data_IF_154437323354
#
_entry.id   IF_154437323354
#
_cell.length_a   1.000
_cell.length_b   1.000
_cell.length_c   1.000
_cell.angle_alpha   90.00
_cell.angle_beta   90.00
_cell.angle_gamma   90.00
#
_symmetry.space_group_name_H-M   'P 1'
#
loop_
_entity.id
_entity.type
_entity.pdbx_description
1 polymer ?
#
# COMPACT_ATOMS: atom_id res chain seq x y z
N UNK A 1 56.54 7.49 -5.45
CA UNK A 1 56.40 6.03 -5.34
C UNK A 1 55.52 5.96 -6.85
N UNK A 2 56.26 5.36 -7.89
CA UNK A 2 55.86 4.70 -9.62
C UNK A 2 55.36 3.64 -10.06
N UNK A 3 54.34 3.23 -9.81
CA UNK A 3 53.78 1.79 -10.41
C UNK A 3 52.37 2.29 -11.37
N UNK A 4 52.62 2.40 -12.99
CA UNK A 4 52.90 1.59 -13.71
C UNK A 4 51.66 0.66 -14.82
N UNK A 5 51.56 1.42 -15.94
CA UNK A 5 50.72 0.74 -16.80
C UNK A 5 50.43 -1.29 -17.22
N UNK A 6 49.29 -1.39 -16.72
CA UNK A 6 49.34 -2.44 -18.19
C UNK A 6 47.97 -2.94 -18.45
N UNK A 7 47.82 -2.13 -20.12
CA UNK A 7 47.25 -2.83 -21.17
C UNK A 7 45.59 -3.40 -20.97
N UNK A 8 44.63 -2.79 -21.85
CA UNK A 8 44.49 -3.19 -23.19
C UNK A 8 44.07 -4.66 -23.37
N UNK A 9 42.63 -4.84 -23.66
CA UNK A 9 42.25 -5.59 -24.43
C UNK A 9 41.20 -5.31 -25.40
N UNK A 10 41.37 -5.21 -26.35
CA UNK A 10 40.51 -4.64 -27.97
C UNK A 10 39.27 -6.05 -27.85
N UNK A 11 37.91 -5.82 -28.43
CA UNK A 11 37.26 -6.48 -29.26
C UNK A 11 36.47 -5.24 -29.82
N UNK A 12 36.90 -5.34 -31.25
CA UNK A 12 36.51 -4.84 -32.19
C UNK A 12 36.07 -6.26 -33.15
N UNK A 13 34.59 -5.97 -33.57
CA UNK A 13 34.12 -6.83 -34.93
C UNK A 13 33.36 -5.81 -34.96
N UNK A 14 33.80 -5.21 -36.68
CA UNK A 14 33.14 -4.82 -37.56
C UNK A 14 32.42 -5.99 -37.72
N UNK A 15 30.86 -5.51 -38.29
CA UNK A 15 30.80 -5.86 -39.83
C UNK A 15 29.18 -5.13 -40.09
N UNK A 16 29.95 -4.17 -41.43
CA UNK A 16 28.96 -3.47 -42.06
C UNK A 16 28.20 -4.53 -42.77
N UNK A 17 27.44 -4.98 -43.62
CA UNK A 17 26.72 -5.35 -43.86
C UNK A 17 25.48 -6.61 -43.91
N UNK A 18 24.43 -6.79 -43.87
CA UNK A 18 23.42 -7.75 -44.31
C UNK A 18 22.10 -6.90 -44.92
N UNK A 19 22.16 -6.40 -45.83
CA UNK A 19 20.85 -6.11 -46.88
C UNK A 19 20.16 -5.13 -46.08
N UNK A 20 19.72 -4.22 -46.77
CA UNK A 20 19.39 -3.39 -47.70
C UNK A 20 18.41 -4.08 -48.98
N UNK A 21 16.83 -4.58 -48.25
CA UNK A 21 16.14 -4.51 -49.09
C UNK A 21 14.63 -3.95 -48.73
N UNK A 22 14.77 -3.26 -50.09
CA UNK A 22 13.35 -2.22 -50.66
C UNK A 22 12.93 -1.20 -49.69
N UNK A 23 12.74 -0.16 -50.19
CA UNK A 23 11.93 0.96 -49.91
C UNK A 23 10.95 1.64 -50.73
N UNK A 24 10.89 0.41 -51.72
CA UNK A 24 9.63 -0.20 -52.78
C UNK A 24 8.93 -1.01 -53.07
N UNK A 25 8.31 -1.85 -51.63
CA UNK A 25 6.83 -2.49 -51.76
C UNK A 25 5.75 -2.73 -50.75
N UNK A 26 4.63 -2.84 -51.18
CA UNK A 26 3.36 -2.67 -50.18
C UNK A 26 2.80 -1.52 -49.58
N UNK A 27 3.05 -0.24 -50.35
CA UNK A 27 1.71 0.57 -50.16
C UNK A 27 0.45 0.25 -50.80
N UNK A 28 0.00 -0.74 -50.45
CA UNK A 28 -1.66 -1.77 -50.91
C UNK A 28 -1.59 -2.73 -49.58
N UNK A 29 -2.97 -2.30 -48.94
CA UNK A 29 -4.01 -1.82 -49.03
C UNK A 29 -4.85 -1.44 -47.48
N UNK A 30 -5.83 -0.96 -47.08
CA UNK A 30 -7.51 -1.27 -46.64
C UNK A 30 -7.93 -0.02 -46.38
N UNK A 31 -7.80 1.04 -46.77
CA UNK A 31 -8.84 2.21 -46.57
C UNK A 31 -9.41 1.89 -48.11
N UNK A 32 -10.17 0.98 -48.80
CA UNK A 32 -11.00 0.93 -49.62
C UNK A 32 -11.26 -0.26 -49.97
N UNK A 33 -12.02 -1.14 -49.34
CA UNK A 33 -13.52 -2.00 -50.14
C UNK A 33 -14.25 -1.26 -50.05
N UNK A 34 -14.96 -1.01 -50.88
CA UNK A 34 -15.75 -0.58 -51.77
C UNK A 34 -16.16 -2.32 -52.06
N UNK A 35 -17.83 -2.89 -51.36
CA UNK A 35 -18.20 -3.65 -52.40
C UNK A 35 -17.54 -4.80 -53.46
N UNK A 36 -17.48 -5.70 -53.31
CA UNK A 36 -17.38 -7.15 -53.89
C UNK A 36 -17.29 -8.53 -52.73
N UNK A 37 -18.41 -9.18 -52.95
CA UNK A 37 -18.66 -10.28 -52.30
C UNK A 37 -18.54 -10.49 -50.77
N UNK A 38 -19.91 -9.90 -51.04
CA UNK A 38 -21.10 -10.69 -50.03
C UNK A 38 -21.62 -11.45 -50.97
N UNK A 39 -21.25 -12.50 -51.36
CA UNK A 39 -22.29 -13.55 -51.95
C UNK A 39 -23.86 -13.46 -50.69
N UNK A 40 -24.65 -12.89 -50.51
CA UNK A 40 -25.42 -13.56 -50.01
C UNK A 40 -25.90 -14.90 -50.58
N UNK A 41 -25.80 -15.68 -49.35
CA UNK A 41 -26.69 -16.64 -49.00
C UNK A 41 -27.89 -16.15 -48.81
N UNK A 42 -28.60 -16.25 -50.18
CA UNK A 42 -29.99 -16.15 -50.14
C UNK A 42 -30.46 -17.55 -49.80
N UNK A 43 -31.31 -17.97 -48.79
CA UNK A 43 -32.37 -18.95 -48.66
C UNK A 43 -33.22 -19.35 -49.10
N UNK A 44 -33.16 -19.64 -50.93
CA UNK A 44 -33.58 -19.99 -51.74
C UNK A 44 -33.63 -21.42 -52.05
N UNK A 45 -33.63 -21.76 -51.63
CA UNK A 45 -33.96 -23.21 -51.69
C UNK A 45 -34.39 -24.52 -51.00
N UNK A 46 -35.90 -23.68 -50.56
CA UNK A 46 -36.61 -24.78 -50.38
C UNK A 46 -38.25 -24.48 -50.25
N UNK A 47 -38.71 -23.82 -52.02
CA UNK A 47 -40.08 -23.96 -51.99
C UNK A 47 -40.33 -24.12 -53.52
N UNK A 48 -40.01 -25.39 -53.55
CA UNK A 48 -41.05 -25.79 -54.73
C UNK A 48 -41.66 -27.43 -54.67
N UNK A 49 -42.93 -26.94 -54.14
CA UNK A 49 -43.84 -27.74 -54.02
C UNK A 49 -44.40 -28.10 -55.82
N UNK A 50 -43.47 -29.19 -55.82
CA UNK A 50 -43.72 -29.96 -56.84
C UNK A 50 -45.40 -30.08 -57.17
N UNK A 51 -46.57 -29.63 -57.61
CA UNK A 51 -47.98 -29.99 -57.82
C UNK A 51 -47.92 -30.83 -59.16
N UNK A 52 -47.84 -32.38 -58.86
CA UNK A 52 -47.90 -33.04 -59.86
C UNK A 52 -49.65 -33.14 -59.78
N UNK A 53 -49.96 -32.56 -60.39
CA UNK A 53 -51.44 -32.98 -61.54
C UNK A 53 -51.04 -34.08 -62.74
N UNK A 54 -51.65 -35.18 -62.05
CA UNK A 54 -52.03 -36.68 -62.71
C UNK A 54 -53.43 -37.27 -62.42
N UNK A 55 -54.60 -36.47 -63.55
CA UNK A 55 -55.34 -37.72 -64.11
C UNK A 55 -55.74 -38.59 -63.87
N UNK A 56 -57.09 -38.15 -63.66
CA UNK A 56 -57.78 -39.55 -63.37
C UNK A 56 -58.51 -40.46 -64.96
N UNK A 57 -58.20 -41.74 -65.12
CA UNK A 57 -58.59 -42.41 -65.83
C UNK A 57 -59.40 -43.34 -65.41
N UNK A 58 -60.46 -43.34 -65.61
CA UNK A 58 -61.35 -44.83 -65.44
C UNK A 58 -61.30 -45.91 -66.58
N UNK A 59 -61.13 -47.13 -66.28
CA UNK A 59 -61.43 -48.17 -65.63
C UNK A 59 -60.92 -49.40 -66.13
N UNK A 60 -61.20 -50.97 -66.18
CA UNK A 60 -61.80 -51.12 -64.76
C UNK A 60 -61.33 -52.21 -63.46
N UNK A 61 -62.73 -53.12 -63.15
CA UNK A 61 -62.46 -54.45 -61.67
C UNK A 61 -61.64 -55.58 -61.46
N UNK A 62 -61.49 -55.26 -60.44
CA UNK A 62 -60.53 -56.23 -59.59
C UNK A 62 -59.33 -56.02 -59.35
N UNK A 63 -58.73 -56.63 -58.05
CA UNK A 63 -57.56 -55.82 -57.24
C UNK A 63 -57.12 -54.47 -57.10
N UNK A 64 -58.14 -53.74 -56.45
CA UNK A 64 -57.71 -52.25 -56.13
C UNK A 64 -56.82 -52.57 -54.52
N UNK A 65 -57.02 -53.23 -53.85
CA UNK A 65 -56.23 -53.42 -52.55
C UNK A 65 -54.68 -53.31 -52.50
N UNK A 66 -54.32 -54.20 -53.50
CA UNK A 66 -52.80 -54.73 -53.78
C UNK A 66 -52.04 -53.73 -54.56
N UNK A 67 -52.54 -52.81 -55.05
CA UNK A 67 -52.09 -51.90 -56.14
C UNK A 67 -52.05 -50.19 -54.84
N UNK A 68 -53.00 -49.88 -54.17
CA UNK A 68 -52.93 -49.11 -53.15
C UNK A 68 -52.18 -49.38 -51.66
N UNK A 69 -51.82 -50.59 -51.41
CA UNK A 69 -50.84 -51.25 -50.80
C UNK A 69 -49.41 -50.78 -50.65
N UNK A 70 -49.01 -51.25 -52.15
CA UNK A 70 -47.66 -50.88 -52.71
C UNK A 70 -47.59 -49.65 -52.98
N UNK A 71 -48.73 -48.70 -53.05
CA UNK A 71 -48.03 -47.36 -53.33
C UNK A 71 -48.34 -46.53 -51.87
N UNK A 72 -48.53 -46.94 -50.92
CA UNK A 72 -48.66 -46.74 -49.66
C UNK A 72 -47.10 -47.49 -49.00
N UNK A 73 -46.92 -48.70 -49.12
CA UNK A 73 -45.34 -49.14 -48.55
C UNK A 73 -43.90 -47.92 -49.40
N UNK A 74 -44.47 -47.77 -50.68
CA UNK A 74 -43.32 -46.92 -51.59
C UNK A 74 -43.45 -45.34 -50.94
N UNK A 75 -44.83 -45.10 -50.55
CA UNK A 75 -44.52 -43.52 -50.11
C UNK A 75 -43.97 -43.83 -48.73
N UNK A 76 -44.33 -44.53 -47.43
CA UNK A 76 -43.63 -44.57 -46.68
C UNK A 76 -42.21 -45.13 -46.73
N UNK A 77 -41.84 -45.83 -47.05
CA UNK A 77 -40.01 -45.68 -47.10
C UNK A 77 -39.41 -44.54 -48.12
N UNK A 78 -39.95 -44.26 -48.87
CA UNK A 78 -40.03 -42.87 -49.54
C UNK A 78 -40.10 -41.96 -48.11
N UNK A 79 -40.80 -41.60 -47.34
CA UNK A 79 -40.92 -40.93 -45.65
C UNK A 79 -39.56 -41.33 -45.16
N UNK A 80 -39.54 -42.31 -44.98
CA UNK A 80 -38.79 -43.00 -43.87
C UNK A 80 -36.86 -43.07 -44.47
N UNK A 81 -37.18 -42.91 -45.91
CA UNK A 81 -35.61 -42.26 -46.41
C UNK A 81 -35.14 -40.90 -46.15
N UNK A 82 -36.39 -40.11 -46.32
CA UNK A 82 -36.34 -38.75 -46.08
C UNK A 82 -36.28 -38.36 -44.58
N UNK A 83 -36.94 -38.92 -44.10
CA UNK A 83 -36.54 -39.19 -42.49
C UNK A 83 -34.99 -39.08 -41.68
N UNK A 84 -34.84 -39.97 -42.31
CA UNK A 84 -33.08 -40.46 -42.34
C UNK A 84 -32.43 -39.22 -42.99
N UNK A 85 -32.96 -38.72 -43.87
CA UNK A 85 -32.27 -37.68 -44.44
C UNK A 85 -32.08 -36.20 -44.07
N UNK A 86 -32.99 -36.85 -43.06
CA UNK A 86 -33.31 -34.71 -42.21
C UNK A 86 -32.35 -35.31 -41.12
N UNK A 87 -32.49 -36.30 -40.21
CA UNK A 87 -31.84 -36.78 -39.25
C UNK A 87 -30.18 -36.49 -39.36
N UNK A 88 -30.21 -36.72 -40.75
CA UNK A 88 -28.14 -36.60 -41.06
C UNK A 88 -28.11 -35.44 -41.03
N UNK A 89 -29.11 -34.42 -41.67
CA UNK A 89 -28.93 -33.23 -41.88
C UNK A 89 -29.07 -31.90 -40.52
N UNK A 90 -29.63 -32.32 -39.50
CA UNK A 90 -29.60 -32.39 -37.95
C UNK A 90 -28.76 -32.34 -37.74
N UNK A 91 -27.91 -33.44 -37.19
CA UNK A 91 -26.83 -33.98 -36.95
C UNK A 91 -25.21 -33.19 -37.23
N UNK A 92 -25.66 -32.95 -38.85
CA UNK A 92 -24.46 -31.89 -39.31
C UNK A 92 -24.56 -30.75 -38.95
N UNK A 93 -25.71 -30.61 -39.02
CA UNK A 93 -25.87 -28.74 -38.52
C UNK A 93 -25.81 -28.47 -36.98
N UNK A 94 -25.38 -29.69 -36.18
CA UNK A 94 -25.40 -29.72 -34.48
C UNK A 94 -24.17 -29.26 -34.65
N UNK A 95 -23.17 -30.22 -35.47
CA UNK A 95 -21.38 -30.60 -35.36
C UNK A 95 -21.12 -28.83 -36.01
N UNK A 96 -21.97 -28.35 -36.79
CA UNK A 96 -21.27 -27.09 -37.31
C UNK A 96 -21.43 -26.20 -36.44
N UNK A 97 -22.72 -26.16 -35.81
CA UNK A 97 -23.04 -25.14 -34.14
C UNK A 97 -21.81 -25.02 -33.29
N UNK A 98 -21.74 -26.44 -33.41
CA UNK A 98 -20.66 -26.55 -32.38
C UNK A 98 -18.97 -26.10 -32.84
N UNK A 99 -18.95 -26.24 -34.04
CA UNK A 99 -17.81 -25.87 -34.53
C UNK A 99 -17.38 -24.21 -34.46
N UNK A 100 -18.77 -23.55 -34.63
CA UNK A 100 -18.84 -22.54 -34.63
C UNK A 100 -18.63 -21.69 -33.07
N UNK A 101 -19.10 -22.04 -32.40
CA UNK A 101 -19.33 -21.63 -31.09
C UNK A 101 -17.82 -22.12 -30.40
N UNK A 102 -17.04 -22.64 -30.49
CA UNK A 102 -15.83 -23.36 -30.37
C UNK A 102 -14.98 -22.07 -30.97
N UNK A 103 -15.29 -21.36 -32.65
CA UNK A 103 -14.30 -20.31 -32.98
C UNK A 103 -14.93 -19.24 -32.18
N UNK A 104 -16.28 -19.01 -32.36
CA UNK A 104 -16.59 -17.69 -31.42
C UNK A 104 -15.78 -17.77 -30.09
N UNK A 105 -15.53 -18.88 -29.11
CA UNK A 105 -14.57 -18.90 -28.13
C UNK A 105 -13.23 -18.85 -28.27
N UNK A 106 -12.62 -18.97 -29.32
CA UNK A 106 -11.37 -18.92 -29.83
C UNK A 106 -11.11 -17.18 -29.67
N UNK A 107 -12.30 -16.19 -30.89
CA UNK A 107 -11.59 -15.10 -31.04
C UNK A 107 -12.39 -14.29 -29.65
N UNK A 108 -13.27 -14.45 -28.58
CA UNK A 108 -13.36 -14.00 -27.26
C UNK A 108 -11.93 -14.02 -26.76
N UNK A 109 -11.46 -15.08 -26.93
CA UNK A 109 -10.40 -15.35 -25.96
C UNK A 109 -8.97 -14.58 -26.40
N UNK A 110 -8.66 -14.56 -27.88
CA UNK A 110 -7.66 -13.54 -28.78
C UNK A 110 -8.13 -11.96 -28.58
N UNK A 111 -9.42 -11.64 -28.40
CA UNK A 111 -9.97 -10.11 -27.77
C UNK A 111 -9.20 -10.02 -26.35
N UNK A 112 -9.66 -10.82 -25.13
CA UNK A 112 -8.95 -11.20 -24.43
C UNK A 112 -7.48 -10.63 -24.28
N UNK A 113 -6.75 -11.35 -24.71
CA UNK A 113 -5.52 -11.45 -25.29
C UNK A 113 -4.60 -10.33 -25.30
N UNK A 114 -5.51 -9.81 -26.46
CA UNK A 114 -5.30 -7.96 -27.12
C UNK A 114 -5.54 -7.24 -26.48
N UNK A 115 -6.56 -7.06 -25.30
CA UNK A 115 -6.92 -6.34 -24.83
C UNK A 115 -5.70 -6.10 -23.38
N UNK A 116 -5.29 -7.50 -23.14
CA UNK A 116 -4.20 -7.50 -21.87
C UNK A 116 -2.65 -7.48 -22.19
N UNK A 117 -2.60 -7.22 -23.45
CA UNK A 117 -1.48 -6.73 -24.39
C UNK A 117 -1.06 -5.19 -24.91
N UNK A 118 -2.37 -4.83 -24.72
CA UNK A 118 -2.97 -2.85 -25.17
C UNK A 118 -2.28 -2.47 -23.11
N UNK A 119 -2.73 -3.47 -22.49
CA UNK A 119 -3.01 -2.85 -21.36
C UNK A 119 -1.26 -2.51 -20.98
N UNK A 120 -0.76 -3.39 -21.22
CA UNK A 120 1.08 -3.88 -21.11
C UNK A 120 1.70 -3.36 -21.72
N UNK A 121 1.25 -2.41 -23.06
CA UNK A 121 1.84 -1.97 -23.76
C UNK A 121 2.11 -0.26 -22.90
N UNK A 122 0.53 0.02 -22.82
CA UNK A 122 0.32 1.34 -21.89
C UNK A 122 1.29 1.39 -20.48
N UNK A 123 1.37 0.97 -19.29
CA UNK A 123 2.02 0.57 -18.73
C UNK A 123 3.47 0.64 -18.67
N UNK A 124 4.01 0.19 -19.97
CA UNK A 124 5.57 0.03 -20.36
C UNK A 124 5.64 1.75 -20.40
N UNK A 125 5.09 2.26 -21.26
CA UNK A 125 4.99 4.07 -21.70
C UNK A 125 4.85 4.59 -20.61
N UNK A 126 4.27 4.61 -19.53
CA UNK A 126 4.05 5.44 -18.67
C UNK A 126 5.66 5.18 -17.89
N UNK A 127 5.97 3.59 -17.42
CA UNK A 127 6.98 3.89 -16.83
C UNK A 127 8.48 4.23 -17.22
N UNK A 128 8.44 4.02 -18.58
CA UNK A 128 9.11 4.84 -19.57
C UNK A 128 9.00 6.28 -19.73
N UNK A 129 8.07 7.07 -19.33
CA UNK A 129 8.18 8.36 -18.96
C UNK A 129 8.47 8.76 -18.03
N UNK A 130 8.29 7.91 -16.45
CA UNK A 130 8.82 8.36 -15.22
C UNK A 130 10.66 7.99 -15.43
N UNK A 131 10.51 7.34 -15.79
CA UNK A 131 12.06 6.96 -15.67
C UNK A 131 13.00 8.08 -16.75
N UNK A 132 12.11 8.83 -17.55
CA UNK A 132 12.96 9.72 -18.56
C UNK A 132 12.68 10.95 -17.33
N UNK A 133 11.65 11.53 -16.78
CA UNK A 133 11.15 12.49 -16.06
C UNK A 133 12.21 12.23 -14.80
N UNK A 134 13.05 11.39 -14.28
CA UNK A 134 13.81 11.00 -13.19
C UNK A 134 15.15 11.61 -13.80
N UNK A 135 15.55 10.99 -14.80
CA UNK A 135 17.24 11.06 -15.72
C UNK A 135 16.95 12.93 -15.90
N UNK A 136 16.04 13.35 -16.42
CA UNK A 136 16.02 14.77 -16.34
C UNK A 136 16.57 15.60 -15.44
N UNK A 137 15.22 15.37 -14.11
CA UNK A 137 15.66 15.95 -12.86
C UNK A 137 17.03 15.55 -12.38
N UNK A 138 17.47 14.49 -12.43
CA UNK A 138 19.02 13.61 -11.87
C UNK A 138 20.26 15.17 -12.86
N UNK A 139 19.69 15.25 -14.44
CA UNK A 139 20.64 16.31 -15.44
C UNK A 139 20.82 17.29 -14.58
N UNK A 140 19.56 18.03 -14.32
CA UNK A 140 19.42 19.70 -13.81
C UNK A 140 19.98 19.56 -12.19
N UNK A 141 19.67 18.24 -11.68
CA UNK A 141 20.92 18.55 -10.38
C UNK A 141 22.32 18.47 -10.73
N UNK A 142 23.05 17.47 -11.52
CA UNK A 142 24.42 17.57 -11.68
C UNK A 142 24.94 18.62 -12.42
N UNK A 143 24.10 19.31 -12.95
CA UNK A 143 24.31 20.50 -13.58
C UNK A 143 24.14 22.21 -12.61
N UNK A 144 23.27 22.05 -11.62
CA UNK A 144 23.10 22.82 -10.33
C UNK A 144 24.85 22.44 -9.93
N UNK A 145 25.16 21.49 -9.05
CA UNK A 145 26.40 20.85 -9.04
C UNK A 145 27.36 21.80 -9.74
N UNK A 146 27.85 21.28 -10.83
CA UNK A 146 28.36 21.70 -11.27
C UNK A 146 29.11 23.39 -11.82
N UNK A 147 28.03 23.79 -11.61
CA UNK A 147 27.11 25.23 -11.77
C UNK A 147 28.36 25.98 -10.37
N UNK A 148 27.75 25.54 -9.06
CA UNK A 148 28.65 25.36 -7.82
C UNK A 148 29.66 25.38 -7.32
N UNK A 149 30.06 24.52 -8.08
CA UNK A 149 31.77 24.27 -7.88
C UNK A 149 32.76 24.31 -8.86
N UNK A 150 32.14 25.18 -9.71
CA UNK A 150 32.80 26.29 -10.56
C UNK A 150 32.66 27.61 -9.92
N UNK A 151 31.77 27.80 -9.30
CA UNK A 151 32.02 28.86 -8.46
C UNK A 151 33.13 28.32 -7.19
N UNK A 152 32.68 27.66 -6.52
CA UNK A 152 33.53 27.71 -5.08
C UNK A 152 35.28 27.77 -5.98
N UNK A 153 36.01 27.28 -6.88
CA UNK A 153 37.46 27.18 -7.51
C UNK A 153 37.80 28.34 -7.39
N UNK A 154 37.16 29.42 -7.62
CA UNK A 154 38.04 30.91 -7.50
C UNK A 154 37.64 31.28 -6.15
N UNK A 155 36.74 31.32 -5.26
CA UNK A 155 36.76 31.41 -4.01
C UNK A 155 37.68 30.96 -3.28
N UNK A 156 37.81 29.46 -3.07
CA UNK A 156 39.38 28.65 -2.99
C UNK A 156 40.74 29.03 -3.55
N UNK A 157 41.02 29.43 -4.20
CA UNK A 157 41.99 30.42 -4.81
C UNK A 157 42.22 31.71 -4.30
N UNK A 158 41.41 32.40 -4.23
CA UNK A 158 41.23 33.80 -3.13
C UNK A 158 41.39 33.32 -1.90
N UNK A 159 40.60 32.37 -1.06
CA UNK A 159 41.47 32.14 0.05
C UNK A 159 42.99 31.86 0.47
N UNK A 160 43.48 31.08 -0.43
CA UNK A 160 44.85 30.16 -0.81
C UNK A 160 45.64 31.48 -0.73
N UNK A 161 44.59 31.98 -1.71
CA UNK A 161 46.04 33.65 -1.90
C UNK A 161 46.14 34.58 -0.43
N UNK A 162 45.02 34.87 0.16
CA UNK A 162 44.50 35.23 1.42
C UNK A 162 45.49 35.00 2.17
N UNK A 163 45.46 33.67 2.63
CA UNK A 163 46.33 32.76 3.52
C UNK A 163 48.23 32.52 3.90
N UNK A 164 48.23 32.61 2.35
CA UNK A 164 49.72 32.97 2.13
C UNK A 164 50.27 34.40 2.20
N UNK A 165 49.08 35.71 2.07
CA UNK A 165 49.42 36.68 2.57
C UNK A 165 49.64 37.37 3.89
N UNK A 166 49.03 36.47 4.75
CA UNK A 166 48.44 36.28 6.25
C UNK A 166 50.30 35.77 6.59
N UNK A 167 50.69 34.46 6.09
CA UNK A 167 52.01 34.14 6.98
C UNK A 167 52.95 34.74 6.12
N UNK A 168 53.06 35.37 5.00
CA UNK A 168 53.78 36.72 4.64
C UNK A 168 53.74 37.65 5.43
N UNK A 169 52.79 38.49 6.36
CA UNK A 169 53.08 39.33 7.31
C UNK A 169 53.39 39.23 8.26
N UNK A 170 52.90 37.77 8.54
CA UNK A 170 53.74 37.18 10.13
C UNK A 170 54.69 36.82 9.94
N UNK A 171 55.75 36.54 8.52
CA UNK A 171 56.81 36.45 8.51
C UNK A 171 58.00 37.44 8.94
N UNK A 172 57.36 38.61 7.99
CA UNK A 172 57.73 39.98 8.50
C UNK A 172 57.47 40.91 10.02
N UNK A 173 56.37 40.55 10.32
CA UNK A 173 56.71 41.07 11.82
C UNK A 173 57.23 40.03 12.91
N UNK A 174 57.81 38.99 12.54
CA UNK A 174 59.06 38.46 13.10
C UNK A 174 60.14 38.61 13.38
N UNK A 175 60.16 38.79 11.99
CA UNK A 175 61.59 39.67 11.15
C UNK A 175 61.87 40.71 11.63
N UNK A 176 61.03 41.71 12.05
CA UNK A 176 60.71 42.90 12.86
C UNK A 176 60.86 43.31 14.09
N UNK A 177 60.32 41.94 15.10
CA UNK A 177 60.35 41.47 16.51
C UNK A 177 62.23 41.40 16.47
N UNK A 178 62.72 40.24 15.85
CA UNK A 178 63.62 40.16 16.01
C UNK A 178 64.62 41.27 15.56
N UNK A 179 64.80 41.84 15.32
CA UNK A 179 65.76 43.65 15.02
C UNK A 179 65.27 44.07 16.07
N UNK A 180 64.61 44.56 16.85
CA UNK A 180 64.01 45.61 17.56
C UNK A 180 64.57 44.96 19.08
N UNK A 181 64.41 43.52 19.03
CA UNK A 181 65.12 42.50 20.08
C UNK A 181 66.88 42.95 20.44
N UNK A 182 67.54 42.84 19.53
CA UNK A 182 68.90 43.02 18.88
C UNK A 182 69.12 44.47 19.35
N UNK A 183 68.41 45.69 18.71
CA UNK A 183 68.20 46.93 19.27
C UNK A 183 68.51 47.36 20.51
N UNK A 184 67.52 46.46 21.27
CA UNK A 184 67.49 46.62 22.53
C UNK A 184 68.73 46.12 23.23
N UNK A 185 68.89 44.67 23.06
CA UNK A 185 70.71 44.75 23.56
C UNK A 185 71.46 45.18 23.24
N UNK A 186 71.86 45.80 22.07
CA UNK A 186 72.51 46.95 21.84
C UNK A 186 72.79 47.96 22.70
N UNK A 187 71.42 48.86 22.87
CA UNK A 187 71.30 49.68 23.80
C UNK A 187 71.27 49.80 25.13
N UNK A 188 71.06 48.36 25.82
CA UNK A 188 71.88 47.95 27.49
C UNK A 188 73.21 47.98 26.80
N UNK A 189 73.76 46.95 26.35
CA UNK A 189 75.52 47.13 26.07
C UNK A 189 76.10 49.03 26.48
N UNK A 190 75.09 49.63 25.87
CA UNK A 190 75.68 51.02 25.88
C UNK A 190 75.53 51.71 27.39
N UNK A 191 74.36 51.35 27.81
CA UNK A 191 73.77 52.04 28.74
C UNK A 191 74.90 51.45 30.21
N UNK A 192 75.54 49.82 29.96
CA UNK A 192 76.35 49.34 30.91
C UNK A 192 77.70 50.05 30.62
N UNK A 193 78.02 50.37 29.62
CA UNK A 193 79.09 51.37 29.52
C UNK A 193 79.43 52.60 30.03
N UNK A 194 78.27 53.21 29.72
CA UNK A 194 78.14 54.54 29.98
C UNK A 194 77.94 54.36 31.90
N UNK A 195 77.30 54.08 32.62
CA UNK A 195 77.46 53.30 33.78
C UNK A 195 78.66 53.25 34.34
N UNK A 196 79.35 52.67 33.43
CA UNK A 196 80.89 52.26 34.26
C UNK A 196 81.52 53.83 34.10
N UNK A 197 81.46 54.22 32.82
CA UNK A 197 81.94 56.11 32.83
C UNK A 197 81.48 56.68 33.64
N UNK A 198 80.31 56.98 34.07
CA UNK A 198 80.17 57.48 35.09
C UNK A 198 80.45 57.52 36.48
N UNK A 199 80.97 56.01 36.96
CA UNK A 199 81.36 55.82 38.25
C UNK A 199 82.56 55.64 37.92
N UNK A 200 83.16 55.77 37.19
CA UNK A 200 84.66 56.39 36.76
C UNK A 200 85.04 58.10 37.25
N UNK A 201 83.76 58.64 36.89
CA UNK A 201 83.90 60.02 36.82
C UNK A 201 83.22 60.37 38.09
N UNK A 202 83.06 59.90 39.39
CA UNK A 202 82.79 60.09 40.26
C UNK A 202 84.09 59.87 41.06
N UNK A 203 84.30 58.96 40.76
CA UNK A 203 85.79 58.70 41.67
C UNK A 203 86.68 59.68 41.88
N UNK A 204 87.10 60.22 40.53
CA UNK A 204 87.71 61.66 40.09
C UNK A 204 86.76 62.86 40.96
N UNK A 205 85.82 62.82 40.89
CA UNK A 205 85.37 64.53 41.60
C UNK A 205 85.15 64.51 43.03
N UNK A 206 86.35 64.55 43.57
CA UNK A 206 86.64 64.80 44.99
C UNK A 206 87.52 65.76 45.09
N UNK A 207 87.33 67.28 44.68
CA UNK A 207 88.00 68.60 44.94
C UNK A 207 87.50 69.57 44.89
N UNK A 208 85.80 70.30 45.21
CA UNK A 208 85.44 71.64 45.64
C UNK A 208 84.37 72.08 46.63
N UNK A 209 84.66 72.42 47.71
CA UNK A 209 83.66 71.94 48.52
C UNK A 209 82.65 73.13 49.15
N UNK A 210 83.35 74.53 48.83
CA UNK A 210 83.05 75.46 48.93
C UNK A 210 81.85 76.35 47.83
N UNK A 211 82.08 76.19 46.37
CA UNK A 211 80.91 75.70 45.77
C UNK A 211 79.72 74.92 45.97
N UNK A 212 79.99 73.88 45.96
CA UNK A 212 79.15 72.80 46.66
C UNK A 212 77.98 73.39 47.91
N UNK A 213 78.43 73.58 48.57
CA UNK A 213 76.92 74.33 49.82
C UNK A 213 76.13 75.43 49.44
N UNK A 214 76.53 76.37 48.43
CA UNK A 214 75.58 77.02 47.67
C UNK A 214 75.02 76.44 46.59
N UNK A 215 75.38 75.20 45.60
CA UNK A 215 74.87 74.80 45.04
C UNK A 215 73.71 73.20 45.61
N UNK A 216 74.00 73.08 46.95
CA UNK A 216 73.86 71.75 48.05
C UNK A 216 72.23 72.93 48.24
N UNK A 217 72.31 73.98 48.48
CA UNK A 217 70.66 74.30 49.10
C UNK A 217 69.61 74.81 47.82
N UNK A 218 70.31 74.80 46.75
CA UNK A 218 69.80 75.52 45.59
C UNK A 218 68.84 73.83 45.14
N UNK A 219 70.17 72.56 45.18
CA UNK A 219 69.76 71.62 45.09
C UNK A 219 68.95 70.51 46.24
N UNK A 220 68.82 71.17 47.67
CA UNK A 220 68.22 70.56 48.38
C UNK A 220 66.48 71.28 48.20
N UNK A 221 66.33 72.53 47.57
CA UNK A 221 64.94 73.23 47.27
C UNK A 221 64.72 72.56 46.15
N UNK A 222 65.14 72.17 45.23
CA UNK A 222 65.39 71.04 43.63
C UNK A 222 64.54 69.66 44.15
N UNK A 223 65.26 69.39 45.36
CA UNK A 223 65.38 67.95 45.57
C UNK A 223 63.96 67.58 46.50
N UNK A 224 63.40 69.04 47.36
CA UNK A 224 62.50 69.03 47.92
C UNK A 224 60.99 68.81 46.80
N UNK A 225 61.48 69.48 46.07
CA UNK A 225 60.20 69.72 45.10
C UNK A 225 59.67 68.62 44.31
N UNK A 226 61.40 67.27 43.63
CA UNK A 226 61.24 66.69 43.35
C UNK A 226 60.90 65.25 44.18
N UNK A 227 61.05 65.59 45.64
CA UNK A 227 60.39 64.52 46.59
C UNK A 227 58.61 64.77 46.24
N UNK A 228 58.71 66.02 46.46
CA UNK A 228 56.67 66.31 46.74
C UNK A 228 56.36 66.26 44.75
N UNK A 229 57.24 66.09 44.19
CA UNK A 229 56.49 65.61 42.59
C UNK A 229 56.87 63.72 42.78
N UNK A 230 57.74 62.77 43.24
CA UNK A 230 57.54 61.89 43.24
C UNK A 230 56.30 61.40 44.00
N UNK A 231 56.02 62.00 45.24
CA UNK A 231 55.08 61.63 46.39
C UNK A 231 53.77 61.83 45.39
N UNK A 232 53.35 62.94 44.61
CA UNK A 232 52.14 62.80 43.93
C UNK A 232 52.22 61.79 42.79
N UNK A 233 53.35 61.46 42.30
CA UNK A 233 53.69 60.18 41.22
C UNK A 233 53.27 58.95 42.20
N UNK A 234 53.28 58.78 42.78
CA UNK A 234 53.60 57.82 43.81
C UNK A 234 51.83 57.52 44.30
N UNK A 235 51.30 58.69 44.24
CA UNK A 235 49.80 58.50 44.81
C UNK A 235 49.05 58.32 43.19
N UNK A 236 49.64 58.72 42.19
CA UNK A 236 48.68 58.88 40.99
C UNK A 236 49.03 57.13 40.38
N UNK A 237 49.69 56.77 41.12
CA UNK A 237 50.21 55.32 40.35
C UNK A 237 49.54 54.04 41.57
N UNK A 238 49.03 54.83 42.83
CA UNK A 238 48.70 53.91 44.13
C UNK A 238 46.96 53.82 42.99
N UNK A 239 46.48 54.89 42.77
CA UNK A 239 45.31 55.39 42.07
C UNK A 239 45.00 54.48 40.96
N UNK A 240 46.04 54.04 39.67
CA UNK A 240 46.25 53.53 38.81
C UNK A 240 45.85 52.05 39.06
N UNK A 241 47.00 51.67 40.06
CA UNK A 241 46.85 50.40 40.71
C UNK A 241 44.99 49.80 41.33
N UNK A 242 44.78 50.72 42.19
CA UNK A 242 43.02 50.66 42.53
C UNK A 242 42.64 50.54 41.52
N UNK A 243 42.32 51.12 40.63
CA UNK A 243 41.61 50.99 39.12
C UNK A 243 41.83 49.65 38.14
N UNK A 244 43.30 49.03 38.30
CA UNK A 244 43.43 48.17 37.39
C UNK A 244 43.23 46.55 38.34
N UNK A 245 43.07 47.04 39.35
CA UNK A 245 42.25 45.91 40.02
C UNK A 245 40.80 46.11 40.12
N UNK A 246 40.05 47.04 40.72
CA UNK A 246 38.88 46.85 40.09
C UNK A 246 38.54 46.39 38.81
N UNK A 247 39.44 46.88 37.53
CA UNK A 247 39.11 46.50 36.41
C UNK A 247 39.26 44.71 35.99
N UNK A 248 40.43 44.33 36.52
CA UNK A 248 40.79 42.54 36.62
C UNK A 248 39.66 42.34 37.37
N UNK A 249 38.44 42.72 38.80
CA UNK A 249 37.76 42.28 39.43
C UNK A 249 36.26 42.02 38.07
N UNK A 250 35.85 43.28 37.34
CA UNK A 250 34.99 43.27 36.59
C UNK A 250 35.40 42.24 35.40
N UNK A 251 36.86 42.18 34.51
CA UNK A 251 36.84 41.08 33.79
C UNK A 251 37.02 39.68 34.29
N UNK A 252 36.72 39.19 35.40
CA UNK A 252 36.95 38.00 36.10
C UNK A 252 35.58 37.61 36.00
N UNK A 253 34.65 38.60 36.36
CA UNK A 253 33.44 37.93 36.68
C UNK A 253 32.93 38.07 35.39
N UNK A 254 33.45 38.74 34.01
CA UNK A 254 32.40 38.53 32.99
C UNK A 254 32.75 37.17 32.28
N UNK A 255 34.15 37.30 32.50
CA UNK A 255 34.76 35.49 32.37
C UNK A 255 34.15 34.50 32.85
N UNK A 256 33.80 34.98 34.05
CA UNK A 256 32.59 33.42 34.70
C UNK A 256 31.29 33.42 34.46
N UNK A 257 30.84 34.36 33.96
CA UNK A 257 29.55 34.54 33.16
C UNK A 257 29.21 34.16 31.95
N UNK A 258 30.41 34.45 31.21
CA UNK A 258 30.66 33.73 29.76
C UNK A 258 30.88 32.12 29.92
N UNK A 259 31.48 32.10 30.61
CA UNK A 259 31.80 30.27 30.93
C UNK A 259 29.96 29.51 31.09
N UNK A 260 29.51 30.18 32.11
CA UNK A 260 27.99 30.04 32.49
C UNK A 260 26.86 30.01 31.09
N UNK A 261 26.97 30.80 30.39
CA UNK A 261 26.68 31.11 29.20
C UNK A 261 26.43 30.10 28.28
N UNK A 262 27.67 29.87 28.13
CA UNK A 262 28.62 28.64 27.16
C UNK A 262 27.96 27.19 27.58
N UNK A 263 27.88 27.28 29.10
CA UNK A 263 27.48 26.06 29.25
C UNK A 263 25.48 25.57 29.40
N UNK A 264 25.19 27.11 29.41
CA UNK A 264 23.38 26.86 29.02
C UNK A 264 23.38 26.64 27.50
N UNK A 265 23.99 27.48 27.03
CA UNK A 265 23.95 26.64 25.17
C UNK A 265 24.01 25.87 24.90
N UNK A 266 25.09 24.82 25.28
CA UNK A 266 25.55 23.15 25.55
C UNK A 266 24.39 22.53 25.93
N UNK A 267 23.88 22.92 26.54
CA UNK A 267 22.70 22.45 27.69
C UNK A 267 21.28 22.56 26.77
N UNK A 268 21.27 23.04 26.09
CA UNK A 268 20.21 23.85 25.32
C UNK A 268 20.12 23.39 24.04
N UNK A 269 21.21 22.78 22.96
CA UNK A 269 21.86 22.20 22.12
C UNK A 269 21.35 20.78 22.28
N UNK A 270 22.02 20.13 23.59
CA UNK A 270 22.01 19.08 23.57
C UNK A 270 20.25 18.71 24.02
N UNK A 271 19.72 19.25 24.61
CA UNK A 271 18.02 19.19 24.79
C UNK A 271 17.31 19.25 23.72
N UNK A 272 17.69 20.48 22.34
CA UNK A 272 17.15 20.72 21.46
C UNK A 272 17.08 19.07 20.08
N UNK A 273 18.92 18.45 20.58
CA UNK A 273 18.94 17.04 19.72
C UNK A 273 18.07 15.94 19.88
N UNK A 274 17.66 16.04 21.70
CA UNK A 274 17.39 14.84 21.72
C UNK A 274 15.73 15.09 21.32
N UNK A 275 15.17 16.78 21.40
CA UNK A 275 13.58 16.83 21.06
C UNK A 275 13.17 16.53 19.32
N UNK A 276 14.26 16.73 19.01
CA UNK A 276 14.73 16.46 17.84
C UNK A 276 14.45 14.67 17.24
N UNK A 277 15.01 13.76 17.94
CA UNK A 277 15.04 12.95 17.71
C UNK A 277 13.65 12.28 18.53
N UNK A 278 13.42 12.94 19.07
CA UNK A 278 11.97 12.01 19.73
C UNK A 278 11.06 12.29 18.58
N UNK A 279 10.96 13.80 18.16
CA UNK A 279 10.27 14.20 16.95
C UNK A 279 9.94 13.46 15.15
N UNK A 280 11.36 12.74 15.53
CA UNK A 280 11.15 11.81 14.87
C UNK A 280 11.00 10.32 14.46
N UNK A 281 11.01 10.20 15.84
CA UNK A 281 10.38 8.76 15.91
C UNK A 281 8.72 9.00 16.19
N UNK A 282 8.34 10.02 16.86
CA UNK A 282 6.98 10.03 16.49
C UNK A 282 6.79 9.67 15.08
N UNK A 283 7.11 11.01 14.27
CA UNK A 283 6.38 10.92 12.54
C UNK A 283 6.69 9.79 12.21
N UNK A 284 7.85 8.57 12.72
CA UNK A 284 7.94 7.15 11.95
C UNK A 284 7.19 6.63 12.21
N UNK A 285 6.37 6.64 13.61
CA UNK A 285 5.30 5.85 14.30
C UNK A 285 4.04 6.14 13.41
N UNK A 286 3.99 7.36 12.98
CA UNK A 286 2.44 8.08 12.69
C UNK A 286 2.55 7.69 11.32
N UNK A 287 3.57 7.47 10.46
CA UNK A 287 3.76 7.12 9.05
C UNK A 287 3.31 5.61 9.16
N UNK A 288 3.64 4.90 9.91
CA UNK A 288 3.33 3.42 10.16
C UNK A 288 1.71 3.46 10.20
N UNK A 289 1.07 3.62 11.10
CA UNK A 289 -0.30 3.87 11.33
C UNK A 289 -0.94 4.30 10.49
N UNK A 290 -0.46 5.40 9.88
CA UNK A 290 -1.24 5.72 8.35
C UNK A 290 -1.25 4.68 7.52
N UNK A 291 -0.07 4.17 7.34
CA UNK A 291 0.03 3.04 6.15
C UNK A 291 -0.91 2.15 6.64
N UNK A 292 -0.96 1.50 8.03
CA UNK A 292 -1.62 0.60 8.38
C UNK A 292 -2.81 0.82 8.90
N UNK A 293 -3.19 1.91 8.74
CA UNK A 293 -5.16 2.47 8.67
C UNK A 293 -5.24 2.41 7.43
N UNK A 294 -4.78 3.04 6.34
CA UNK A 294 -4.90 2.92 4.82
C UNK A 294 -5.03 1.35 4.23
N UNK A 295 -4.31 0.79 4.73
CA UNK A 295 -4.18 -1.10 3.95
C UNK A 295 -5.85 -1.36 5.27
N UNK A 296 -5.61 -1.17 6.35
CA UNK A 296 -6.88 -1.77 6.92
C UNK A 296 -8.69 -1.57 6.32
N UNK A 297 -8.16 -0.01 5.90
CA UNK A 297 -9.61 0.03 5.27
C UNK A 297 -9.66 0.45 3.30
N UNK A 298 -8.31 -0.26 2.93
CA UNK A 298 -8.25 -0.68 1.68
C UNK A 298 -8.92 -2.18 1.39
N UNK A 299 -8.46 -3.17 2.65
CA UNK A 299 -8.98 -4.82 2.88
C UNK A 299 -10.19 -4.57 3.57
N UNK A 300 -10.77 -3.25 4.05
CA UNK A 300 -12.44 -3.33 4.46
C UNK A 300 -13.43 -3.11 3.20
N UNK A 301 -12.80 -2.17 2.07
CA UNK A 301 -13.46 -1.87 1.34
C UNK A 301 -13.62 -2.95 0.09
N UNK A 302 -12.68 -3.94 -0.02
CA UNK A 302 -12.10 -5.36 -1.08
C UNK A 302 -13.33 -6.37 -0.13
N UNK A 303 -13.07 -6.47 1.58
CA UNK A 303 -14.38 -7.47 2.01
C UNK A 303 -15.97 -6.65 1.77
N UNK A 304 -16.22 -5.30 2.31
CA UNK A 304 -17.34 -5.17 1.56
C UNK A 304 -17.93 -5.03 0.33
N UNK A 305 -17.05 -4.85 -0.83
CA UNK A 305 -17.34 -4.72 -1.68
C UNK A 305 -18.74 -4.71 -2.33
N UNK A 306 -18.87 -3.28 -2.64
CA UNK A 306 -20.59 -3.10 -2.78
C UNK A 306 -21.43 -3.82 -4.06
N UNK A 307 -20.56 -4.46 -5.27
CA UNK A 307 -20.90 -4.98 -6.14
C UNK A 307 -20.71 -6.51 -5.95
N UNK A 308 -20.87 -7.21 -4.97
CA UNK A 308 -21.23 -8.77 -4.66
C UNK A 308 -22.46 -8.82 -4.75
N UNK A 309 -22.86 -10.27 -6.33
CA UNK A 309 -23.93 -10.23 -6.59
C UNK A 309 -24.36 -11.88 -5.74
N UNK A 310 -23.75 -12.41 -5.06
CA UNK A 310 -23.54 -13.16 -4.63
C UNK A 310 -23.06 -13.23 -2.56
N UNK A 311 -23.49 -13.76 -1.63
CA UNK A 311 -22.51 -13.74 -0.28
C UNK A 311 -22.86 -14.89 0.42
N UNK A 312 -21.96 -15.28 0.76
CA UNK A 312 -21.62 -16.09 2.05
C UNK A 312 -22.55 -15.73 3.64
N UNK A 313 -23.03 -16.16 4.32
CA UNK A 313 -23.62 -15.80 5.60
C UNK A 313 -23.78 -17.13 6.24
N UNK A 314 -23.74 -16.53 7.23
CA UNK A 314 -24.15 -17.61 8.76
C UNK A 314 -24.48 -16.70 9.56
N UNK A 315 -25.56 -17.74 10.69
CA UNK A 315 -26.48 -17.20 11.60
C UNK A 315 -27.18 -17.78 11.85
N UNK A 316 -29.18 -17.16 12.78
CA UNK A 316 -29.81 -18.71 13.64
C UNK A 316 -30.79 -17.68 12.59
N UNK A 317 -31.73 -19.04 12.15
CA UNK A 317 -32.61 -19.28 12.28
C UNK A 317 -33.95 -19.63 12.75
N UNK A 318 -35.18 -19.01 13.08
CA UNK A 318 -35.87 -19.37 13.90
C UNK A 318 -37.54 -20.10 12.93
N UNK A 319 -37.39 -21.11 13.12
CA UNK A 319 -38.78 -21.62 12.50
C UNK A 319 -39.96 -22.27 13.27
N UNK A 320 -40.98 -21.85 12.97
CA UNK A 320 -42.37 -21.96 13.91
C UNK A 320 -42.64 -23.40 13.15
N UNK A 321 -41.44 -24.56 14.32
CA UNK A 321 -41.46 -25.96 14.39
C UNK A 321 -40.75 -26.81 14.94
N UNK A 322 -40.88 -27.30 16.27
CA UNK A 322 -39.91 -27.64 16.85
C UNK A 322 -39.49 -29.06 16.41
N UNK A 323 -38.51 -29.80 16.26
CA UNK A 323 -38.24 -30.91 15.71
C UNK A 323 -38.58 -32.18 17.05
N UNK A 324 -39.24 -33.01 17.10
CA UNK A 324 -39.74 -33.41 17.92
C UNK A 324 -38.84 -34.82 18.36
N UNK A 325 -38.91 -34.60 19.98
CA UNK A 325 -37.48 -35.77 19.95
C UNK A 325 -38.27 -36.75 21.05
N UNK A 326 -39.35 -37.64 20.70
CA UNK A 326 -39.34 -39.23 21.40
C UNK A 326 -38.92 -39.25 21.74
N UNK A 327 -39.16 -40.01 23.06
CA UNK A 327 -38.72 -41.05 24.30
C UNK A 327 -39.46 -41.72 24.68
N UNK A 328 -39.11 -42.82 25.48
CA UNK A 328 -40.61 -43.83 25.94
C UNK A 328 -40.25 -43.73 27.26
N UNK A 329 -41.11 -43.34 27.95
CA UNK A 329 -40.95 -43.40 29.71
C UNK A 329 -42.13 -44.46 30.44
N UNK A 330 -41.81 -44.99 31.35
CA UNK A 330 -42.58 -46.18 31.89
C UNK A 330 -43.94 -45.36 31.88
N UNK A 331 -45.15 -45.42 32.13
CA UNK A 331 -46.49 -45.15 32.23
C UNK A 331 -46.46 -44.68 34.29
N UNK A 332 -46.08 -45.53 34.84
CA UNK A 332 -45.91 -45.47 36.05
C UNK A 332 -45.05 -46.00 36.89
N UNK A 333 -44.22 -46.48 38.07
CA UNK A 333 -43.89 -46.92 38.78
C UNK A 333 -43.90 -48.05 39.16
N UNK A 334 -45.70 -47.90 39.28
CA UNK A 334 -45.85 -49.25 39.28
C UNK A 334 -46.15 -50.12 38.11
N UNK A 335 -46.64 -49.96 37.14
CA UNK A 335 -46.87 -50.22 35.78
C UNK A 335 -45.74 -50.49 34.73
N UNK A 336 -44.65 -51.19 34.75
CA UNK A 336 -42.94 -51.31 34.38
C UNK A 336 -43.14 -51.19 32.64
N UNK A 337 -44.46 -52.46 32.25
CA UNK A 337 -44.55 -53.18 31.18
C UNK A 337 -45.34 -52.41 30.31
N UNK A 338 -45.85 -51.02 30.77
CA UNK A 338 -46.18 -50.35 29.54
C UNK A 338 -45.48 -48.69 29.56
N UNK A 339 -44.47 -48.60 28.26
CA UNK A 339 -44.41 -47.20 27.75
C UNK A 339 -45.21 -46.28 27.40
N UNK A 340 -45.01 -44.92 27.87
CA UNK A 340 -45.75 -44.28 27.00
C UNK A 340 -44.75 -43.41 26.02
N UNK A 341 -45.25 -42.96 24.86
CA UNK A 341 -44.51 -41.64 24.06
C UNK A 341 -44.83 -40.38 24.58
N UNK A 342 -43.54 -39.90 24.96
CA UNK A 342 -43.57 -38.61 25.38
C UNK A 342 -42.38 -37.75 24.05
N UNK A 343 -42.87 -36.61 23.90
CA UNK A 343 -41.81 -35.81 23.26
C UNK A 343 -41.44 -34.88 24.29
N UNK A 344 -40.09 -34.79 24.42
CA UNK A 344 -39.00 -33.59 25.61
C UNK A 344 -38.88 -32.85 24.91
N UNK A 345 -39.44 -32.26 23.70
CA UNK A 345 -39.13 -31.10 23.12
C UNK A 345 -40.59 -30.42 23.62
N UNK A 346 -40.82 -29.39 24.01
CA UNK A 346 -42.03 -28.73 24.87
C UNK A 346 -41.75 -27.16 23.74
N UNK A 347 -43.02 -27.04 22.89
CA UNK A 347 -43.08 -25.31 22.52
C UNK A 347 -42.81 -25.55 20.83
N UNK A 348 -43.33 -24.07 20.63
CA UNK A 348 -43.83 -24.20 19.22
C UNK A 348 -42.51 -23.87 17.92
N UNK A 349 -41.35 -23.17 18.50
CA UNK A 349 -40.31 -22.56 17.81
C UNK A 349 -39.03 -23.73 17.91
N UNK A 350 -38.16 -23.59 17.20
CA UNK A 350 -36.71 -23.97 17.33
C UNK A 350 -35.88 -22.95 16.63
N UNK A 351 -34.61 -22.78 17.20
CA UNK A 351 -33.49 -22.01 16.62
C UNK A 351 -32.62 -23.25 15.88
N UNK A 352 -32.22 -22.82 15.08
CA UNK A 352 -31.30 -23.25 14.03
C UNK A 352 -29.98 -22.51 13.72
N UNK A 353 -29.19 -22.92 13.87
CA UNK A 353 -28.02 -22.24 13.07
C UNK A 353 -27.59 -22.61 11.61
N UNK A 354 -27.98 -21.34 11.07
CA UNK A 354 -27.97 -21.48 9.24
C UNK A 354 -26.85 -20.49 8.66
N UNK A 355 -26.36 -21.50 7.83
CA UNK A 355 -25.23 -21.55 7.12
C UNK A 355 -25.57 -21.42 5.18
N UNK A 356 -25.73 -20.18 4.41
CA UNK A 356 -26.21 -19.96 3.40
C UNK A 356 -25.56 -19.09 2.44
N UNK A 357 -26.24 -18.96 0.77
CA UNK A 357 -26.00 -17.91 0.57
C UNK A 357 -27.10 -16.82 -0.05
N UNK A 358 -26.62 -15.21 -0.02
CA UNK A 358 -27.86 -14.44 0.11
C UNK A 358 -27.39 -14.20 -1.50
N UNK A 359 -28.83 -13.77 -2.62
CA UNK A 359 -28.14 -13.77 -3.70
C UNK A 359 -28.97 -11.99 -4.32
N UNK A 360 -27.98 -11.16 -4.59
CA UNK A 360 -28.87 -9.98 -4.50
C UNK A 360 -29.45 -9.95 -5.48
N UNK A 361 -30.87 -9.27 -5.58
CA UNK A 361 -31.83 -8.44 -7.21
C UNK A 361 -31.64 -7.46 -7.42
N UNK A 362 -31.67 -6.52 -6.20
CA UNK A 362 -31.78 -4.86 -6.46
C UNK A 362 -31.04 -4.47 -5.40
N UNK A 363 -30.14 -3.57 -5.67
CA UNK A 363 -28.98 -2.82 -4.68
C UNK A 363 -30.52 -1.25 -4.29
N UNK A 364 -30.39 -0.92 -3.06
CA UNK A 364 -31.20 -0.43 -2.43
C UNK A 364 -30.47 1.14 -2.08
N UNK A 365 -29.13 0.46 -2.04
CA UNK A 365 -27.81 1.99 -1.95
C UNK A 365 -28.53 3.37 -2.23
N UNK A 366 -28.33 4.45 -2.10
CA UNK A 366 -28.00 5.42 -2.68
C UNK A 366 -26.60 5.65 -3.10
N UNK A 367 -26.20 6.74 -4.40
CA UNK A 367 -24.99 6.32 -5.12
C UNK A 367 -23.86 6.66 -3.84
N UNK A 368 -24.18 8.00 -2.98
CA UNK A 368 -22.80 8.22 -1.81
C UNK A 368 -23.43 7.65 -0.48
N UNK A 369 -24.35 6.95 -0.40
CA UNK A 369 -24.84 5.88 1.13
C UNK A 369 -22.98 5.39 1.70
N UNK A 370 -23.40 5.45 3.14
CA UNK A 370 -22.06 4.98 3.70
C UNK A 370 -22.16 3.39 3.79
N UNK A 371 -23.43 3.00 3.91
CA UNK A 371 -23.87 1.75 3.73
C UNK A 371 -24.36 0.97 2.90
N UNK A 372 -24.59 -0.08 2.38
CA UNK A 372 -25.52 -0.80 1.25
C UNK A 372 -26.75 -1.70 1.89
N UNK A 373 -27.73 -1.26 1.37
CA UNK A 373 -29.14 -2.36 1.75
C UNK A 373 -29.36 -2.62 0.12
N UNK A 374 -29.42 -3.76 0.52
CA UNK A 374 -30.10 -4.58 -0.40
C UNK A 374 -30.96 -5.41 -0.83
N UNK A 375 -31.97 -6.28 -1.33
CA UNK A 375 -32.62 -6.80 -1.79
C UNK A 375 -32.60 -8.21 -2.49
N UNK A 376 -32.60 -9.67 -2.41
CA UNK A 376 -32.29 -10.46 -2.88
C UNK A 376 -33.25 -12.06 -2.15
N UNK A 377 -32.23 -12.71 -2.23
CA UNK A 377 -32.99 -14.13 -2.32
C UNK A 377 -31.83 -14.86 -1.49
N UNK A 378 -32.12 -15.71 -0.46
CA UNK A 378 -31.68 -16.43 0.31
C UNK A 378 -31.94 -18.22 0.26
N UNK A 379 -31.09 -18.62 0.53
CA UNK A 379 -30.82 -20.26 0.05
C UNK A 379 -29.83 -20.67 1.02
N UNK A 380 -30.18 -21.19 2.02
CA UNK A 380 -29.18 -22.03 3.24
C UNK A 380 -29.48 -23.62 3.48
N UNK A 381 -28.37 -23.66 4.65
CA UNK A 381 -28.74 -25.14 5.39
C UNK A 381 -28.67 -24.86 6.76
N UNK A 382 -29.36 -25.35 7.74
CA UNK A 382 -29.16 -25.59 9.04
C UNK A 382 -29.23 -26.93 9.89
N UNK A 383 -29.41 -26.71 11.07
CA UNK A 383 -29.47 -27.90 12.04
C UNK A 383 -28.07 -29.16 12.12
N UNK A 384 -28.69 -30.20 12.94
CA UNK A 384 -27.93 -31.30 12.86
C UNK A 384 -27.29 -31.82 11.19
N UNK A 385 -28.24 -31.51 9.96
CA UNK A 385 -27.71 -32.39 8.97
C UNK A 385 -28.42 -31.82 8.20
N UNK A 386 -27.35 -30.83 7.34
CA UNK A 386 -27.42 -29.91 5.93
C UNK A 386 -27.84 -30.44 5.16
N UNK A 387 -27.96 -31.39 4.58
CA UNK A 387 -28.41 -31.95 3.51
C UNK A 387 -29.65 -32.08 3.61
N UNK A 388 -30.38 -31.92 4.77
CA UNK A 388 -31.96 -32.16 5.01
C UNK A 388 -32.31 -30.97 5.65
N UNK A 389 -32.36 -30.27 5.66
CA UNK A 389 -32.95 -29.22 6.14
C UNK A 389 -32.28 -27.44 5.54
N UNK A 390 -33.03 -27.74 4.69
CA UNK A 390 -33.23 -26.27 3.65
C UNK A 390 -33.92 -25.08 4.10
N UNK A 391 -33.04 -24.07 3.77
CA UNK A 391 -33.77 -22.41 4.08
C UNK A 391 -33.84 -21.65 2.87
N UNK A 392 -35.15 -21.44 2.58
CA UNK A 392 -35.18 -20.31 1.39
C UNK A 392 -35.75 -19.78 1.39
N UNK A 393 -35.83 -18.21 0.58
CA UNK A 393 -36.57 -17.19 0.92
C UNK A 393 -36.07 -15.32 0.56
N UNK A 394 -36.84 -14.67 0.89
CA UNK A 394 -36.56 -13.23 0.32
C UNK A 394 -35.43 -12.50 1.88
N UNK A 395 -34.61 -12.34 0.95
CA UNK A 395 -33.60 -11.57 2.13
C UNK A 395 -33.28 -10.12 2.27
N UNK A 396 -33.33 -9.02 3.12
CA UNK A 396 -32.95 -8.05 2.77
C UNK A 396 -31.69 -7.74 3.66
N UNK A 397 -30.56 -7.30 3.24
CA UNK A 397 -29.45 -6.83 3.65
C UNK A 397 -29.22 -5.32 4.18
N UNK A 398 -29.05 -5.11 5.45
CA UNK A 398 -29.18 -4.01 6.22
C UNK A 398 -27.70 -3.66 6.67
N UNK A 399 -27.34 -2.35 6.55
CA UNK A 399 -25.55 -1.42 7.37
C UNK A 399 -24.60 -2.79 7.18
N UNK A 400 -24.68 -2.93 5.42
CA UNK A 400 -23.27 -3.87 4.80
C UNK A 400 -23.36 -5.33 5.22
N UNK A 401 -24.05 -5.55 6.32
CA UNK A 401 -23.43 -7.31 6.59
C UNK A 401 -24.85 -7.86 7.66
N UNK A 402 -25.85 -7.17 7.89
CA UNK A 402 -26.63 -7.83 8.62
C UNK A 402 -27.69 -8.13 7.43
N UNK A 403 -28.16 -9.65 7.36
CA UNK A 403 -29.04 -9.96 6.84
C UNK A 403 -30.23 -10.71 7.30
N UNK A 404 -31.61 -10.03 6.93
CA UNK A 404 -32.82 -10.42 7.45
C UNK A 404 -33.47 -11.22 6.48
N UNK A 405 -33.75 -12.93 7.00
CA UNK A 405 -34.35 -13.62 5.86
C UNK A 405 -35.51 -13.73 6.90
N UNK A 406 -36.80 -14.02 5.27
CA UNK A 406 -38.50 -14.53 6.13
C UNK A 406 -38.82 -15.53 4.85
N UNK A 407 -38.78 -17.06 5.16
CA UNK A 407 -39.64 -17.94 4.39
C UNK A 407 -40.51 -19.13 4.59
N UNK A 408 -39.40 -20.08 4.18
CA UNK A 408 -39.68 -21.46 4.44
C UNK A 408 -38.67 -22.60 4.46
N UNK A 409 -38.92 -22.96 5.51
CA UNK A 409 -37.89 -24.18 6.32
C UNK A 409 -38.20 -25.62 5.35
N UNK A 410 -37.45 -26.28 4.82
CA UNK A 410 -37.83 -27.45 4.19
C UNK A 410 -36.64 -29.11 4.55
N UNK A 411 -37.64 -29.41 6.07
CA UNK A 411 -36.70 -30.40 6.50
C UNK A 411 -37.51 -31.96 6.81
N UNK A 412 -36.23 -32.75 6.44
CA UNK A 412 -36.93 -33.91 7.11
C UNK A 412 -36.87 -34.52 8.65
N UNK A 413 -38.05 -34.59 8.78
CA UNK A 413 -37.91 -35.01 10.34
C UNK A 413 -38.40 -36.46 10.53
N UNK A 414 -38.23 -37.02 12.23
CA UNK A 414 -38.85 -38.18 12.24
C UNK A 414 -40.21 -37.77 13.16
N UNK A 415 -40.83 -38.04 12.47
CA UNK A 415 -42.58 -38.28 12.99
C UNK A 415 -43.04 -39.73 13.23
N UNK A 416 -43.75 -39.28 14.66
CA UNK A 416 -44.55 -41.08 14.35
C UNK A 416 -45.30 -41.57 13.04
N UNK A 417 -45.42 -42.69 13.59
CA UNK A 417 -45.56 -43.38 12.23
C UNK A 417 -47.59 -43.49 12.42
N UNK A 418 -48.20 -43.21 11.27
CA UNK A 418 -49.84 -42.68 11.09
C UNK A 418 -50.16 -43.94 12.18
N UNK A 419 -51.27 -43.92 12.58
CA UNK A 419 -51.56 -44.46 13.39
C UNK A 419 -51.40 -44.56 15.01
N UNK A 420 -49.96 -43.52 15.62
CA UNK A 420 -49.44 -43.44 16.54
C UNK A 420 -49.50 -42.00 17.09
N UNK A 421 -49.61 -41.58 18.27
CA UNK A 421 -49.73 -40.24 18.49
C UNK A 421 -48.92 -39.89 20.11
N UNK A 422 -48.78 -38.96 20.33
CA UNK A 422 -48.23 -38.18 21.82
C UNK A 422 -49.17 -39.10 22.78
N UNK A 423 -48.35 -39.85 23.79
CA UNK A 423 -49.39 -40.14 24.87
C UNK A 423 -50.37 -41.39 24.84
N UNK A 424 -49.70 -42.07 23.65
CA UNK A 424 -49.93 -43.51 23.59
C UNK A 424 -49.02 -44.53 24.09
N UNK A 425 -49.82 -45.49 24.25
CA UNK A 425 -49.03 -46.77 25.24
C UNK A 425 -48.58 -48.11 24.35
N UNK A 426 -47.21 -47.92 24.67
CA UNK A 426 -46.72 -49.16 23.23
C UNK A 426 -45.92 -50.15 24.45
N UNK A 427 -45.90 -51.27 24.28
CA UNK A 427 -45.41 -52.55 24.97
C UNK A 427 -43.78 -52.20 25.15
N UNK A 428 -43.44 -53.08 26.51
CA UNK A 428 -42.12 -52.49 26.59
C UNK A 428 -41.37 -53.68 25.62
N UNK A 429 -40.34 -52.96 25.13
CA UNK A 429 -39.01 -53.94 23.89
C UNK A 429 -39.66 -53.35 22.69
N UNK A 430 -40.75 -52.49 22.69
CA UNK A 430 -40.74 -52.01 21.04
C UNK A 430 -39.98 -50.36 20.93
N UNK A 431 -39.73 -50.82 19.53
CA UNK A 431 -39.44 -49.70 19.11
C UNK A 431 -40.22 -48.17 18.85
N UNK A 432 -39.63 -46.94 19.34
CA UNK A 432 -40.67 -45.86 18.66
C UNK A 432 -41.12 -45.90 17.77
N UNK A 433 -41.96 -45.99 17.28
CA UNK A 433 -42.77 -45.81 15.54
C UNK A 433 -42.60 -45.03 14.98
N UNK A 434 -41.18 -44.33 14.35
CA UNK A 434 -41.52 -43.36 13.54
C UNK A 434 -40.56 -43.34 12.16
N UNK A 435 -41.24 -42.71 11.08
CA UNK A 435 -40.85 -42.59 9.88
C UNK A 435 -40.68 -41.55 9.99
N UNK A 436 -39.59 -41.16 8.52
CA UNK A 436 -38.94 -39.81 8.04
C UNK A 436 -40.20 -39.05 7.12
N UNK A 437 -40.20 -37.95 7.46
CA UNK A 437 -41.18 -37.54 6.49
C UNK A 437 -40.71 -35.81 6.29
N UNK A 438 -41.30 -35.29 5.08
CA UNK A 438 -40.50 -33.51 5.09
C UNK A 438 -41.73 -32.68 5.15
N UNK A 439 -41.38 -32.17 6.07
CA UNK A 439 -42.26 -30.73 7.07
C UNK A 439 -42.02 -29.85 5.95
N UNK A 440 -42.77 -28.58 5.64
CA UNK A 440 -42.56 -27.44 4.97
C UNK A 440 -43.43 -26.49 6.16
N UNK A 441 -42.41 -25.76 6.73
CA UNK A 441 -42.65 -24.93 7.86
C UNK A 441 -42.08 -23.11 7.63
N UNK A 442 -42.93 -22.38 8.00
CA UNK A 442 -42.57 -20.84 7.99
C UNK A 442 -41.44 -20.55 9.06
N UNK A 443 -40.54 -20.05 8.24
CA UNK A 443 -39.25 -19.11 8.51
C UNK A 443 -38.51 -17.55 9.11
N UNK A 444 -38.00 -16.89 10.25
CA UNK A 444 -37.49 -16.01 9.98
C UNK A 444 -36.13 -15.97 10.36
N UNK A 445 -35.47 -15.41 9.84
CA UNK A 445 -33.90 -15.54 9.98
C UNK A 445 -33.16 -14.71 10.35
N UNK A 446 -31.99 -14.38 11.35
CA UNK A 446 -30.76 -13.09 11.15
C UNK A 446 -29.55 -13.70 10.90
N UNK A 447 -29.29 -13.27 9.47
CA UNK A 447 -27.66 -13.85 9.26
C UNK A 447 -26.34 -12.96 9.04
N UNK A 448 -25.53 -13.08 8.82
CA UNK A 448 -24.47 -12.38 8.93
C UNK A 448 -23.24 -13.01 7.71
N UNK A 449 -22.40 -11.67 7.14
CA UNK A 449 -21.75 -12.06 6.62
C UNK A 449 -20.50 -12.92 6.73
N UNK A 450 -20.19 -13.96 6.39
CA UNK A 450 -18.99 -14.87 6.59
C UNK A 450 -17.76 -14.00 6.67
N UNK A 451 -17.48 -13.10 5.35
CA UNK A 451 -16.43 -12.51 5.39
C UNK A 451 -16.05 -11.70 6.65
N UNK A 452 -17.23 -10.90 7.45
CA UNK A 452 -16.96 -10.17 8.64
C UNK A 452 -16.48 -10.79 9.95
N UNK A 453 -17.38 -11.89 9.91
CA UNK A 453 -17.35 -12.77 10.96
C UNK A 453 -15.74 -13.26 11.44
N UNK A 454 -15.41 -13.75 10.00
CA UNK A 454 -14.18 -14.47 10.29
C UNK A 454 -13.11 -13.19 10.20
N UNK A 455 -13.29 -11.90 9.46
CA UNK A 455 -12.01 -10.76 10.06
C UNK A 455 -12.42 -10.48 11.19
N UNK A 456 -13.45 -10.61 12.07
CA UNK A 456 -13.00 -10.43 13.65
C UNK A 456 -12.79 -11.22 14.49
N UNK A 457 -13.07 -13.08 14.03
CA UNK A 457 -12.41 -13.67 14.84
C UNK A 457 -11.09 -14.00 15.02
N UNK A 458 -10.15 -13.26 13.34
CA UNK A 458 -8.91 -13.64 13.36
C UNK A 458 -8.44 -12.58 13.89
N UNK A 459 -8.85 -11.92 14.77
CA UNK A 459 -8.04 -10.38 15.96
C UNK A 459 -8.00 -10.85 17.24
N UNK A 460 -8.99 -11.87 17.61
CA UNK A 460 -9.41 -12.15 18.86
C UNK A 460 -8.16 -13.62 19.07
#
# INVERSE_FOLDING_TARGET
>A
MVFSLVSLAQFSIEQDSIINISKDTLLVTSDTIKSDSIKSISVESFLEIKKSKDTIVQEPRSNKNDTLTKRIVKVVEQNDSLSSKNDSLISTNILLLDSITSVLHNYDSLIKLNLVYRDRCVKYKDSLMQAKAVIDSMVDKAERLRKRNQLLQPLNKELNEQIKNLEEKISQQSQMLDQQIEKIKEKEQLFKEKELIYTNAIQESKIDLVKLEGQLQSKNSELAGKDREIELLAESIAERKADILAKNKEINEIKDNRKNEIIKIDTLRDHIAKTEKELLLSKTKLEYSTKEIKALKQRIHELTNKKKKIRLVQGIGIRNFRSPLYTLAPESSDNPDRYVISNENAGDYEFDFVTGATFRLLDLGKEDSKYTSDVGFFLGFGGKNLFKNFYIGPNIKIFDVIHINAGINIAEFRLLKSGFSEGDLVPQGMSIPTVSKWEITPYFGLTFDFSLITSIAGKL
#
